data_IF_662040669885
#
_entry.id   IF_662040669885
#
_cell.length_a   1.000
_cell.length_b   1.000
_cell.length_c   1.000
_cell.angle_alpha   90.00
_cell.angle_beta   90.00
_cell.angle_gamma   90.00
#
_symmetry.space_group_name_H-M   'P 1'
#
loop_
_entity.id
_entity.type
_entity.pdbx_description
1 polymer ?
#
# COMPACT_ATOMS: atom_id res chain seq x y z
N UNK A 1 9.23 15.99 -6.46
CA UNK A 1 8.85 14.79 -6.54
C UNK A 1 8.88 13.81 -4.95
N UNK A 2 7.45 13.75 -4.96
CA UNK A 2 7.77 13.37 -3.49
C UNK A 2 8.05 12.08 -2.91
N UNK A 3 8.86 11.99 -2.49
CA UNK A 3 9.44 10.50 -2.15
C UNK A 3 8.73 10.15 -0.18
N UNK A 4 7.55 8.90 -0.33
CA UNK A 4 7.31 8.79 1.12
C UNK A 4 8.39 7.03 0.58
N UNK A 5 8.47 6.68 1.30
CA UNK A 5 9.80 5.65 1.14
C UNK A 5 9.52 4.61 2.28
N UNK A 6 8.69 3.81 1.94
CA UNK A 6 8.26 1.99 2.08
C UNK A 6 10.18 2.09 3.11
N UNK A 7 9.82 1.49 4.53
CA UNK A 7 10.83 0.48 4.84
C UNK A 7 12.06 1.32 4.74
N UNK A 8 13.01 2.59 5.46
CA UNK A 8 14.32 2.23 5.27
C UNK A 8 15.02 2.12 3.47
N UNK A 9 14.83 2.93 2.66
CA UNK A 9 15.89 3.74 1.83
C UNK A 9 16.30 4.59 1.89
N UNK A 10 17.88 4.46 2.27
CA UNK A 10 18.55 5.37 2.30
C UNK A 10 19.01 6.17 1.24
N UNK A 11 18.35 7.53 1.13
CA UNK A 11 18.33 8.33 -0.38
C UNK A 11 19.07 9.49 0.40
N UNK A 12 20.71 9.09 -0.04
CA UNK A 12 21.75 10.28 0.34
C UNK A 12 21.55 11.28 -0.88
N UNK A 13 21.03 12.16 -0.68
CA UNK A 13 21.16 13.79 -1.17
C UNK A 13 22.70 14.74 -0.13
N UNK A 14 23.78 14.33 -1.09
CA UNK A 14 25.18 15.45 -0.73
C UNK A 14 25.89 15.19 0.43
N UNK A 15 26.93 15.13 -0.08
CA UNK A 15 28.33 15.02 0.21
C UNK A 15 28.55 13.91 0.86
N UNK A 16 30.06 13.31 -0.30
CA UNK A 16 31.42 12.16 -0.06
C UNK A 16 31.38 11.96 1.63
N UNK A 17 30.77 10.90 1.93
CA UNK A 17 31.48 9.90 3.30
C UNK A 17 31.40 8.45 2.67
N UNK A 18 32.73 8.59 2.25
CA UNK A 18 32.64 6.75 1.56
C UNK A 18 32.90 6.30 3.54
N UNK A 19 31.41 5.96 3.26
CA UNK A 19 31.31 4.53 4.01
C UNK A 19 31.15 3.30 2.91
N UNK A 20 32.43 2.28 3.10
CA UNK A 20 32.60 1.37 1.98
C UNK A 20 31.73 0.07 2.49
N UNK A 21 30.16 0.06 2.18
CA UNK A 21 29.13 -0.58 2.34
C UNK A 21 29.57 -1.95 1.23
N UNK A 22 30.06 -2.59 1.69
CA UNK A 22 29.52 -3.90 0.80
C UNK A 22 28.36 -4.06 0.90
N UNK A 23 27.31 -3.51 -0.15
CA UNK A 23 25.80 -3.72 -0.54
C UNK A 23 26.11 -4.91 -1.22
N UNK A 24 25.50 -5.83 -0.61
CA UNK A 24 25.02 -7.12 -1.68
C UNK A 24 24.77 -6.93 -3.14
N UNK A 25 25.40 -7.27 -3.65
CA UNK A 25 25.06 -6.81 -5.46
C UNK A 25 23.50 -7.53 -6.58
N UNK A 26 22.47 -7.02 -5.39
CA UNK A 26 20.99 -7.62 -5.75
C UNK A 26 21.10 -7.45 -7.46
N UNK A 27 20.29 -8.49 -7.87
CA UNK A 27 19.82 -8.31 -9.25
C UNK A 27 18.60 -7.08 -9.00
N UNK A 28 18.90 -5.70 -9.65
CA UNK A 28 18.42 -4.92 -9.53
C UNK A 28 17.64 -4.25 -11.18
N UNK A 29 17.97 -5.87 -12.03
CA UNK A 29 17.31 -6.00 -13.06
C UNK A 29 15.17 -5.40 -13.57
N UNK A 30 15.46 -4.82 -14.38
CA UNK A 30 13.73 -4.25 -14.63
C UNK A 30 12.70 -5.47 -15.53
N UNK A 31 11.52 -5.32 -14.66
CA UNK A 31 10.95 -7.06 -14.59
C UNK A 31 9.51 -5.70 -15.92
N UNK A 32 9.33 -5.88 -16.99
CA UNK A 32 8.08 -5.26 -17.56
C UNK A 32 7.04 -5.94 -17.60
N UNK A 33 5.83 -6.01 -16.81
CA UNK A 33 4.33 -6.17 -16.85
C UNK A 33 3.58 -5.82 -17.76
N UNK A 34 2.94 -5.95 -18.66
CA UNK A 34 1.66 -6.26 -19.17
C UNK A 34 0.43 -6.35 -18.47
N UNK A 35 -0.58 -5.39 -17.59
CA UNK A 35 -1.44 -5.86 -16.55
C UNK A 35 -2.69 -5.44 -16.85
N UNK A 36 -3.43 -6.32 -17.09
CA UNK A 36 -5.35 -6.06 -18.11
C UNK A 36 -6.35 -6.21 -16.72
N UNK A 37 -6.92 -5.59 -16.31
CA UNK A 37 -8.39 -5.06 -15.64
C UNK A 37 -9.88 -5.00 -16.10
N UNK A 38 -10.45 -6.31 -15.95
CA UNK A 38 -11.37 -6.12 -17.29
C UNK A 38 -12.96 -6.07 -16.33
N UNK A 39 -13.65 -5.67 -16.44
CA UNK A 39 -14.99 -4.82 -15.62
C UNK A 39 -16.07 -4.97 -16.74
N UNK A 40 -16.96 -5.91 -16.26
CA UNK A 40 -18.21 -6.32 -16.63
C UNK A 40 -19.05 -5.82 -15.66
N UNK A 41 -20.35 -4.78 -15.32
CA UNK A 41 -20.91 -4.29 -14.15
C UNK A 41 -22.49 -4.52 -14.21
N UNK A 42 -22.66 -5.37 -13.48
CA UNK A 42 -23.86 -5.57 -13.06
C UNK A 42 -24.73 -5.00 -12.37
N UNK A 43 -25.47 -3.96 -12.96
CA UNK A 43 -26.35 -2.93 -12.18
C UNK A 43 -27.38 -3.82 -11.25
N UNK A 44 -27.65 -4.01 -9.45
CA UNK A 44 -28.58 -4.52 -9.31
C UNK A 44 -30.14 -3.84 -9.45
N UNK A 45 -30.89 -5.17 -9.51
CA UNK A 45 -32.31 -4.61 -9.98
C UNK A 45 -32.91 -4.05 -9.08
N UNK A 46 -33.75 -2.42 -10.01
CA UNK A 46 -34.47 -1.97 -9.32
C UNK A 46 -33.64 -0.23 -9.18
N UNK A 47 -32.14 -0.53 -9.22
CA UNK A 47 -31.12 0.65 -9.41
C UNK A 47 -31.74 1.96 -10.24
N UNK A 48 -31.83 3.03 -9.40
CA UNK A 48 -31.86 4.06 -10.55
C UNK A 48 -30.72 5.04 -10.17
N UNK A 49 -30.43 5.57 -11.46
CA UNK A 49 -29.12 6.61 -11.87
C UNK A 49 -28.48 6.02 -12.31
N UNK A 50 -27.20 6.47 -13.08
CA UNK A 50 -26.39 6.64 -13.60
C UNK A 50 -25.31 5.35 -12.48
N UNK A 51 -24.24 4.50 -13.72
CA UNK A 51 -23.19 4.11 -12.45
C UNK A 51 -21.89 4.76 -13.22
N UNK A 52 -21.45 4.21 -11.45
CA UNK A 52 -20.09 5.12 -11.59
C UNK A 52 -18.98 3.91 -11.35
N UNK A 53 -17.64 4.40 -11.95
CA UNK A 53 -16.69 3.23 -11.44
C UNK A 53 -15.11 3.94 -11.35
N UNK A 54 -14.85 3.90 -10.33
CA UNK A 54 -13.20 4.36 -10.15
C UNK A 54 -12.44 3.34 -9.71
N UNK A 55 -11.51 3.04 -11.09
CA UNK A 55 -10.21 2.29 -11.07
C UNK A 55 -8.97 2.94 -10.77
N UNK A 56 -8.64 2.36 -9.46
CA UNK A 56 -7.54 2.91 -8.89
C UNK A 56 -6.33 2.68 -9.32
N UNK A 57 -5.21 3.51 -10.07
CA UNK A 57 -4.27 3.40 -11.09
C UNK A 57 -2.87 3.57 -10.42
N UNK A 58 -1.99 2.57 -10.61
CA UNK A 58 -0.27 2.99 -10.46
C UNK A 58 -0.35 4.10 -10.00
N UNK A 59 1.08 4.30 -9.45
CA UNK A 59 1.72 5.60 -9.06
C UNK A 59 3.16 5.01 -9.54
N UNK A 60 3.92 5.96 -9.85
CA UNK A 60 5.75 5.92 -10.31
C UNK A 60 5.53 6.29 -8.91
N UNK A 61 6.99 5.11 -8.26
CA UNK A 61 8.25 5.31 -7.49
C UNK A 61 9.53 4.70 -7.96
N UNK A 62 10.00 5.04 -6.74
CA UNK A 62 11.11 4.23 -6.83
C UNK A 62 11.42 2.69 -7.72
N UNK A 63 10.74 1.57 -7.15
CA UNK A 63 10.76 0.40 -8.01
C UNK A 63 9.77 0.28 -8.95
N UNK A 64 8.68 1.06 -9.40
CA UNK A 64 7.69 0.86 -10.15
C UNK A 64 7.59 2.22 -11.05
N UNK A 65 7.56 2.17 -12.45
CA UNK A 65 7.36 2.89 -13.32
C UNK A 65 6.56 2.74 -14.19
N UNK A 66 4.85 3.58 -14.36
CA UNK A 66 4.09 3.54 -15.17
C UNK A 66 4.46 3.44 -16.45
N UNK A 67 4.33 2.88 -17.32
CA UNK A 67 4.67 3.18 -19.01
C UNK A 67 3.71 3.70 -19.90
N UNK A 68 2.88 2.79 -19.77
CA UNK A 68 1.49 3.42 -20.47
C UNK A 68 0.02 2.90 -19.77
N UNK A 69 -0.62 4.25 -19.84
CA UNK A 69 -2.66 3.13 -19.44
C UNK A 69 -3.48 3.24 -20.85
N UNK A 70 -3.72 2.33 -21.16
CA UNK A 70 -4.95 2.22 -22.06
C UNK A 70 -6.40 2.03 -21.19
N UNK A 71 -7.08 2.74 -21.82
CA UNK A 71 -8.73 2.36 -21.58
C UNK A 71 -9.36 2.08 -22.66
N UNK A 72 -10.70 1.36 -22.83
CA UNK A 72 -11.64 1.15 -23.81
C UNK A 72 -12.61 0.56 -23.03
N UNK A 73 -13.70 0.98 -23.41
CA UNK A 73 -15.53 0.35 -23.22
C UNK A 73 -16.26 1.00 -24.04
N UNK A 74 -17.47 0.64 -23.31
CA UNK A 74 -18.60 1.28 -23.68
C UNK A 74 -19.11 2.47 -22.71
N UNK A 75 -18.29 2.84 -22.08
CA UNK A 75 -18.70 4.33 -21.23
C UNK A 75 -19.49 5.80 -22.11
N UNK A 76 -20.03 6.09 -20.98
CA UNK A 76 -20.42 7.49 -21.58
C UNK A 76 -19.33 8.53 -21.66
N UNK A 77 -18.66 8.58 -20.55
CA UNK A 77 -17.77 9.50 -19.98
C UNK A 77 -15.90 8.84 -19.50
N UNK A 78 -15.07 9.04 -19.39
CA UNK A 78 -14.13 8.11 -18.78
C UNK A 78 -12.83 9.44 -19.08
N UNK A 79 -12.57 9.70 -17.84
CA UNK A 79 -11.37 10.31 -17.73
C UNK A 79 -10.30 9.70 -16.30
N UNK A 80 -9.02 10.12 -15.73
CA UNK A 80 -8.17 10.25 -15.10
C UNK A 80 -8.07 11.24 -14.19
N UNK A 81 -7.93 11.13 -12.98
CA UNK A 81 -8.03 12.45 -11.97
C UNK A 81 -6.73 12.13 -11.09
N UNK A 82 -5.81 12.72 -10.93
CA UNK A 82 -4.39 13.05 -10.48
C UNK A 82 -4.60 14.45 -9.21
N UNK A 83 -5.57 14.78 -9.34
CA UNK A 83 -5.54 16.34 -8.23
C UNK A 83 -5.99 16.50 -7.17
N UNK A 84 -5.35 15.18 -6.24
CA UNK A 84 -5.21 14.76 -4.98
C UNK A 84 -4.27 15.00 -3.69
N UNK A 85 -4.55 15.16 -2.64
CA UNK A 85 -3.51 15.63 -1.96
C UNK A 85 -2.70 14.28 -1.46
N UNK A 86 -3.00 12.94 -1.92
CA UNK A 86 -2.29 12.08 -1.94
C UNK A 86 -1.46 11.69 -3.13
N UNK A 87 -1.28 12.55 -4.10
CA UNK A 87 -1.16 12.52 -5.62
C UNK A 87 -1.55 10.97 -6.47
N UNK A 88 -2.94 10.42 -5.62
CA UNK A 88 -3.28 9.03 -6.08
C UNK A 88 -3.93 9.55 -7.21
N UNK A 89 -3.81 8.06 -8.26
CA UNK A 89 -4.46 8.27 -9.59
C UNK A 89 -5.60 7.41 -9.84
N UNK A 90 -6.65 7.95 -10.28
CA UNK A 90 -8.20 7.47 -10.52
C UNK A 90 -8.39 7.42 -11.80
N UNK A 91 -9.01 6.24 -12.54
CA UNK A 91 -9.66 6.51 -13.71
C UNK A 91 -11.28 6.61 -13.10
N UNK A 92 -11.96 7.26 -13.33
CA UNK A 92 -13.49 7.46 -13.16
C UNK A 92 -14.29 7.37 -14.76
N UNK A 93 -14.85 6.43 -14.43
CA UNK A 93 -15.43 5.68 -15.72
C UNK A 93 -17.18 6.01 -15.21
N UNK A 94 -18.21 6.45 -16.35
CA UNK A 94 -19.57 6.32 -15.81
C UNK A 94 -20.50 6.02 -17.09
N UNK A 95 -21.65 5.31 -16.86
CA UNK A 95 -22.71 4.94 -17.79
C UNK A 95 -24.06 5.48 -17.55
N UNK A 96 -24.72 5.53 -18.58
CA UNK A 96 -26.50 6.00 -18.61
C UNK A 96 -26.98 4.63 -17.60
N UNK A 97 -27.77 5.22 -16.95
CA UNK A 97 -28.84 4.62 -16.38
C UNK A 97 -29.69 3.39 -17.05
N UNK A 98 -29.78 3.51 -18.67
CA UNK A 98 -30.26 2.59 -19.44
C UNK A 98 -28.97 1.78 -20.42
N UNK A 99 -27.65 1.77 -20.09
CA UNK A 99 -26.97 1.27 -20.73
C UNK A 99 -26.99 -0.05 -20.66
N UNK A 100 -27.50 -1.08 -21.83
CA UNK A 100 -27.83 -2.27 -21.52
C UNK A 100 -26.20 -3.50 -21.37
N UNK A 101 -25.11 -2.71 -21.70
CA UNK A 101 -23.92 -3.28 -21.34
C UNK A 101 -23.08 -2.44 -20.50
N UNK A 102 -21.86 -2.87 -19.94
CA UNK A 102 -21.43 -1.77 -18.86
C UNK A 102 -19.84 -2.32 -18.55
N UNK A 103 -19.14 -2.27 -19.53
CA UNK A 103 -17.58 -2.80 -20.01
C UNK A 103 -16.98 -1.93 -19.56
N UNK A 104 -15.73 -2.17 -19.20
CA UNK A 104 -14.20 -1.19 -18.98
C UNK A 104 -13.02 -2.43 -19.41
N UNK A 105 -12.23 -2.19 -20.06
CA UNK A 105 -11.41 -2.45 -19.81
C UNK A 105 -9.88 -1.51 -19.86
N UNK A 106 -9.02 -2.10 -19.00
CA UNK A 106 -7.77 -0.97 -18.48
C UNK A 106 -6.39 -1.87 -18.62
N UNK A 107 -5.46 -1.50 -19.84
CA UNK A 107 -4.40 -2.07 -19.86
C UNK A 107 -3.31 -1.07 -19.30
N UNK A 108 -2.41 -1.41 -18.69
CA UNK A 108 -1.31 -0.68 -18.09
C UNK A 108 -0.13 -1.50 -18.31
N UNK A 109 1.20 -1.05 -19.14
CA UNK A 109 2.89 -1.53 -19.13
C UNK A 109 3.39 -1.03 -17.43
N UNK A 110 3.84 -1.65 -16.70
CA UNK A 110 4.18 -1.44 -15.73
C UNK A 110 5.22 -1.95 -15.41
N UNK A 111 6.64 -1.01 -15.05
CA UNK A 111 8.48 -1.56 -14.81
C UNK A 111 8.44 -1.58 -13.49
N UNK A 112 8.64 -2.67 -13.10
CA UNK A 112 9.08 -3.09 -11.73
C UNK A 112 10.31 -3.44 -11.60
N UNK A 113 11.08 -3.44 -10.58
CA UNK A 113 12.19 -3.42 -9.71
C UNK A 113 12.02 -4.12 -8.49
N UNK A 114 12.73 -5.36 -8.49
CA UNK A 114 12.91 -5.94 -7.30
C UNK A 114 13.34 -4.73 -6.02
N UNK A 115 12.14 -5.14 -4.80
CA UNK A 115 12.49 -4.08 -3.71
C UNK A 115 13.02 -5.16 -2.89
N UNK A 116 13.87 -4.50 -2.83
CA UNK A 116 15.28 -4.96 -1.74
C UNK A 116 14.31 -4.83 0.15
N UNK A 117 14.05 -5.91 0.73
CA UNK A 117 13.96 -6.01 1.98
C UNK A 117 14.92 -5.40 3.06
N UNK A 118 15.04 -4.27 3.70
CA UNK A 118 16.23 -3.59 4.10
C UNK A 118 17.11 -4.63 4.50
N UNK A 119 18.24 -3.99 4.20
CA UNK A 119 19.29 -4.93 4.23
C UNK A 119 19.74 -5.19 6.05
N UNK A 120 20.09 -6.39 6.54
CA UNK A 120 20.25 -6.77 7.72
C UNK A 120 21.36 -5.95 8.52
N UNK A 121 21.27 -5.32 9.00
CA UNK A 121 22.44 -4.06 9.51
C UNK A 121 21.60 -2.72 9.12
N UNK A 122 20.73 -2.48 8.18
CA UNK A 122 20.99 -1.17 8.14
C UNK A 122 20.23 -0.18 9.12
N UNK A 123 18.97 -0.91 9.93
CA UNK A 123 18.23 -0.43 10.73
C UNK A 123 19.17 -0.76 12.16
N UNK A 124 19.99 -1.61 12.58
CA UNK A 124 20.33 -2.63 13.64
C UNK A 124 21.44 -0.92 14.25
N UNK A 125 21.91 0.17 13.07
CA UNK A 125 22.27 1.52 13.69
C UNK A 125 21.54 2.56 13.42
N UNK A 126 20.09 2.45 13.33
CA UNK A 126 19.92 3.91 13.28
C UNK A 126 19.37 4.16 14.62
N UNK A 127 19.94 5.66 14.14
CA UNK A 127 20.34 6.89 15.42
C UNK A 127 18.88 7.83 14.43
N UNK A 128 17.90 7.68 15.30
CA UNK A 128 17.08 9.60 15.10
C UNK A 128 17.75 10.62 15.19
N UNK A 129 17.28 11.08 14.35
CA UNK A 129 18.23 12.79 14.66
C UNK A 129 17.97 13.80 15.97
N UNK A 130 18.07 13.97 16.58
CA UNK A 130 17.17 15.01 17.80
C UNK A 130 16.42 15.72 17.81
N UNK A 131 16.08 16.27 16.57
CA UNK A 131 15.02 16.99 16.11
C UNK A 131 14.50 16.83 15.11
N UNK A 132 13.28 16.14 14.58
CA UNK A 132 12.99 15.20 13.86
C UNK A 132 11.79 16.37 13.34
N UNK A 133 12.07 16.86 12.43
CA UNK A 133 10.95 17.36 11.36
C UNK A 133 10.99 16.80 10.08
N UNK A 134 9.54 16.75 9.67
CA UNK A 134 8.85 16.36 8.47
C UNK A 134 8.58 17.45 7.43
N UNK A 135 8.49 17.11 6.54
CA UNK A 135 8.45 17.82 5.32
C UNK A 135 6.81 17.89 5.34
N UNK A 136 6.07 18.72 4.75
CA UNK A 136 4.75 19.05 4.63
C UNK A 136 4.24 17.54 3.38
N UNK A 137 4.71 17.25 2.80
CA UNK A 137 4.08 16.58 2.10
C UNK A 137 4.21 15.15 2.84
N UNK A 138 5.20 14.92 4.40
CA UNK A 138 5.28 13.88 5.20
C UNK A 138 4.26 13.91 6.13
N UNK A 139 4.09 15.11 6.43
CA UNK A 139 3.11 15.41 7.57
C UNK A 139 1.53 15.10 7.12
N UNK A 140 1.30 15.05 6.10
CA UNK A 140 0.11 14.48 5.56
C UNK A 140 -0.20 13.24 6.20
N UNK A 141 0.98 12.40 6.52
CA UNK A 141 0.60 11.00 6.36
C UNK A 141 0.73 10.66 8.04
N UNK A 142 0.72 11.89 9.17
CA UNK A 142 0.57 11.99 10.45
C UNK A 142 -0.80 11.93 10.74
N UNK A 143 -2.16 12.83 9.60
CA UNK A 143 -3.24 13.55 10.23
C UNK A 143 -4.13 12.15 10.12
N UNK A 144 -5.17 12.30 11.00
CA UNK A 144 -6.22 11.14 11.20
C UNK A 144 -7.19 11.15 9.54
N UNK A 145 -8.07 10.12 9.31
CA UNK A 145 -8.73 10.00 8.05
C UNK A 145 -9.77 9.71 9.01
N UNK A 146 -11.00 9.38 8.13
CA UNK A 146 -12.27 8.78 8.40
C UNK A 146 -12.22 6.97 9.42
N UNK A 147 -11.22 6.16 8.50
CA UNK A 147 -11.05 5.40 8.97
C UNK A 147 -9.53 5.07 9.85
N UNK A 148 -8.72 5.89 9.55
CA UNK A 148 -7.91 5.66 10.16
C UNK A 148 -7.30 6.76 11.10
N UNK A 149 -8.33 6.56 12.51
CA UNK A 149 -8.29 7.44 13.78
C UNK A 149 -6.77 7.84 14.37
N UNK A 150 -6.69 8.62 15.42
CA UNK A 150 -4.85 8.88 15.71
C UNK A 150 -5.43 8.96 16.93
N UNK A 151 -6.44 9.16 17.97
CA UNK A 151 -6.84 9.73 18.74
C UNK A 151 -7.47 8.34 19.67
N UNK A 152 -7.83 9.03 20.79
CA UNK A 152 -8.91 8.16 21.33
C UNK A 152 -8.15 6.81 21.84
N UNK A 153 -9.05 5.89 21.74
CA UNK A 153 -8.83 4.28 21.85
C UNK A 153 -7.55 3.51 21.11
N UNK A 154 -7.49 4.65 20.15
CA UNK A 154 -6.02 4.40 19.16
C UNK A 154 -4.62 4.74 19.58
N UNK A 155 -4.74 5.83 20.62
CA UNK A 155 -4.27 6.22 21.11
C UNK A 155 -4.04 6.14 22.49
N UNK A 156 -4.36 5.22 23.18
CA UNK A 156 -4.50 4.79 24.49
C UNK A 156 -3.79 3.24 24.14
N UNK A 157 -3.89 2.76 23.17
CA UNK A 157 -3.00 1.41 22.52
C UNK A 157 -1.85 1.58 22.17
N UNK A 158 -1.11 2.62 21.23
CA UNK A 158 -0.26 3.29 21.16
C UNK A 158 0.67 3.09 22.49
N UNK A 159 -0.20 3.95 23.43
CA UNK A 159 0.76 4.45 24.51
C UNK A 159 1.12 2.69 25.51
N UNK A 160 0.40 2.09 25.73
CA UNK A 160 0.34 1.14 26.12
C UNK A 160 1.28 0.10 25.51
N UNK A 161 1.24 -0.08 24.37
CA UNK A 161 2.13 -0.58 23.22
C UNK A 161 3.94 -0.22 23.78
N UNK A 162 3.97 1.05 23.94
CA UNK A 162 5.14 1.66 23.37
C UNK A 162 5.82 2.14 24.59
N UNK A 163 4.81 2.13 26.00
CA UNK A 163 5.30 2.50 27.13
C UNK A 163 6.04 3.86 26.76
N UNK A 164 7.59 3.93 27.39
CA UNK A 164 8.46 5.22 27.25
C UNK A 164 9.41 5.13 26.06
N UNK A 165 9.00 4.08 25.14
CA UNK A 165 10.08 4.13 24.00
C UNK A 165 10.13 5.20 22.98
N UNK A 166 10.79 6.03 22.41
CA UNK A 166 10.94 7.35 22.27
C UNK A 166 11.65 7.09 20.65
N UNK A 167 12.68 6.10 20.39
CA UNK A 167 12.69 5.63 18.81
C UNK A 167 11.81 5.50 18.00
N UNK A 168 12.00 5.92 16.70
CA UNK A 168 10.82 6.18 15.87
C UNK A 168 10.75 4.28 15.44
N UNK A 169 11.99 4.13 15.08
CA UNK A 169 12.02 2.47 14.28
C UNK A 169 11.93 1.37 15.28
N UNK A 170 12.30 1.93 16.79
CA UNK A 170 11.31 0.88 17.89
C UNK A 170 10.11 0.65 18.34
N UNK A 171 9.85 1.84 18.23
CA UNK A 171 7.96 2.12 18.01
C UNK A 171 7.27 1.18 17.08
N UNK A 172 7.79 1.18 15.83
CA UNK A 172 7.40 0.51 15.02
C UNK A 172 7.75 -0.67 15.09
N UNK A 173 9.02 -1.09 15.27
CA UNK A 173 9.07 -2.82 15.84
C UNK A 173 7.72 -3.51 16.50
N UNK A 174 7.76 -2.55 17.52
CA UNK A 174 7.04 -2.57 18.90
C UNK A 174 5.22 -3.06 18.59
N UNK A 175 5.03 -1.85 17.71
CA UNK A 175 3.63 -1.93 16.94
C UNK A 175 3.58 -3.07 15.79
N UNK A 176 4.53 -3.19 15.54
CA UNK A 176 4.38 -5.15 14.16
C UNK A 176 4.48 -6.14 15.36
N UNK A 177 5.04 -6.42 15.90
CA UNK A 177 5.44 -7.17 16.78
C UNK A 177 3.96 -7.46 17.88
N UNK A 178 3.04 -6.70 18.59
CA UNK A 178 1.73 -6.68 19.08
C UNK A 178 0.96 -6.87 17.80
N UNK A 179 1.11 -6.18 16.79
CA UNK A 179 -0.04 -6.83 15.76
C UNK A 179 -0.21 -8.09 15.22
N UNK A 180 1.23 -9.20 15.63
CA UNK A 180 1.54 -10.29 15.30
C UNK A 180 1.03 -10.98 16.06
N UNK A 181 1.27 -10.71 17.43
CA UNK A 181 0.84 -11.61 18.75
C UNK A 181 -0.51 -11.79 19.09
N UNK A 182 -1.55 -10.09 18.46
CA UNK A 182 -2.37 -10.10 18.54
C UNK A 182 -3.55 -10.26 17.72
N UNK A 183 -3.02 -10.26 16.35
CA UNK A 183 -4.12 -9.90 15.41
C UNK A 183 -4.01 -11.48 14.38
N UNK A 184 -5.19 -11.51 14.02
CA UNK A 184 -5.32 -12.84 13.05
C UNK A 184 -5.93 -12.17 11.39
N UNK A 185 -5.68 -13.23 10.92
CA UNK A 185 -6.38 -13.20 9.40
C UNK A 185 -7.38 -14.33 9.23
N UNK A 186 -8.60 -13.55 8.89
CA UNK A 186 -9.69 -13.99 8.45
C UNK A 186 -10.38 -13.32 7.32
N UNK A 187 -10.05 -15.06 6.40
CA UNK A 187 -10.36 -15.14 4.74
C UNK A 187 -11.74 -15.14 5.00
N UNK A 188 -12.97 -15.12 5.91
CA UNK A 188 -14.44 -14.60 5.40
C UNK A 188 -14.63 -13.67 5.20
N UNK A 189 -13.84 -12.39 5.60
CA UNK A 189 -14.12 -11.41 5.58
C UNK A 189 -14.76 -11.19 3.64
N UNK A 190 -15.15 -10.36 3.28
CA UNK A 190 -15.22 -9.60 1.88
C UNK A 190 -14.48 -8.53 1.78
N UNK A 191 -13.86 -8.41 0.24
CA UNK A 191 -12.94 -7.82 -0.47
C UNK A 191 -11.69 -7.92 0.32
N UNK A 192 -11.48 -6.92 0.94
CA UNK A 192 -9.53 -6.45 1.34
C UNK A 192 -9.93 -6.08 3.03
N UNK A 193 -10.90 -5.95 3.48
CA UNK A 193 -11.52 -5.72 5.14
C UNK A 193 -12.11 -3.99 4.71
N UNK A 194 -12.51 -3.50 5.92
CA UNK A 194 -13.10 -2.18 6.02
C UNK A 194 -11.74 -1.16 6.09
N UNK A 195 -10.93 -1.61 7.29
CA UNK A 195 -9.83 -0.74 7.96
C UNK A 195 -10.27 0.12 8.90
N UNK A 196 -11.52 0.34 9.76
CA UNK A 196 -12.07 1.53 10.74
C UNK A 196 -11.36 0.33 11.92
N UNK A 197 -10.13 1.24 11.88
CA UNK A 197 -9.85 1.19 13.08
C UNK A 197 -10.12 1.18 14.65
N UNK A 198 -10.81 2.79 14.89
CA UNK A 198 -11.59 2.55 16.42
C UNK A 198 -12.67 1.40 16.46
N UNK A 199 -13.31 0.73 15.43
CA UNK A 199 -14.14 -0.61 15.35
C UNK A 199 -13.56 -1.79 16.00
N UNK A 200 -12.39 -1.65 14.93
CA UNK A 200 -11.50 -3.31 15.52
C UNK A 200 -11.09 -2.97 16.90
N UNK A 201 -10.60 -2.19 17.68
CA UNK A 201 -10.20 -1.91 18.51
C UNK A 201 -11.12 -1.85 19.62
N UNK A 202 -12.04 -0.91 19.53
CA UNK A 202 -13.10 -1.00 20.60
C UNK A 202 -13.95 -2.16 20.42
N UNK A 203 -14.60 -3.08 19.68
CA UNK A 203 -14.85 -4.03 19.76
C UNK A 203 -14.07 -5.28 20.27
N UNK A 204 -12.67 -5.00 20.83
CA UNK A 204 -11.92 -6.26 20.70
C UNK A 204 -11.93 -7.53 19.23
N UNK A 205 -12.30 -7.35 18.34
CA UNK A 205 -12.66 -8.31 16.98
C UNK A 205 -11.11 -7.77 16.43
N UNK A 206 -9.78 -8.54 17.04
CA UNK A 206 -8.63 -8.14 16.23
C UNK A 206 -8.30 -9.45 14.95
N UNK A 207 -9.37 -9.35 14.78
CA UNK A 207 -9.23 -10.43 12.92
C UNK A 207 -9.88 -9.46 12.00
N UNK A 208 -8.94 -9.91 10.53
CA UNK A 208 -9.61 -9.26 9.42
C UNK A 208 -8.72 -9.54 8.07
N UNK A 209 -8.94 -9.01 6.93
CA UNK A 209 -7.58 -8.97 6.12
C UNK A 209 -6.93 -8.07 6.13
N UNK A 210 -6.22 -7.69 4.89
CA UNK A 210 -4.78 -6.98 5.05
C UNK A 210 -5.11 -6.05 5.18
N UNK A 211 -6.22 -5.22 4.36
CA UNK A 211 -6.93 -3.74 5.19
C UNK A 211 -6.98 -3.56 6.55
N UNK A 212 -7.90 -4.42 6.82
CA UNK A 212 -8.01 -4.16 9.04
C UNK A 212 -7.12 -4.33 9.51
N UNK A 213 -5.69 -5.15 9.29
CA UNK A 213 -4.38 -5.51 9.93
C UNK A 213 -3.34 -4.31 9.77
N UNK A 214 -3.43 -3.67 8.59
CA UNK A 214 -2.51 -3.11 8.03
C UNK A 214 -2.79 -1.27 8.43
N UNK A 215 -3.96 -1.09 8.52
CA UNK A 215 -4.72 -0.01 9.08
C UNK A 215 -4.40 0.16 10.53
N UNK A 216 -4.69 -1.04 11.04
CA UNK A 216 -4.31 -0.89 12.65
C UNK A 216 -2.69 -0.37 12.60
N UNK A 217 -1.67 -1.19 12.01
CA UNK A 217 -0.71 -0.60 11.90
C UNK A 217 -0.27 0.74 12.07
N UNK A 218 -0.85 1.85 10.82
CA UNK A 218 -0.98 2.95 10.19
C UNK A 218 -1.49 3.83 11.21
N UNK A 219 -2.75 3.45 12.03
CA UNK A 219 -3.55 4.08 12.95
C UNK A 219 -2.35 4.19 14.27
N UNK A 220 -2.08 3.30 14.88
CA UNK A 220 -0.74 3.33 16.58
C UNK A 220 0.07 3.81 15.57
N UNK A 221 0.70 3.87 14.54
CA UNK A 221 2.18 4.37 14.21
C UNK A 221 2.37 6.02 13.93
N UNK A 222 0.53 6.29 13.39
CA UNK A 222 0.45 7.99 13.50
C UNK A 222 0.21 8.53 14.71
N UNK A 223 -0.18 7.73 15.63
CA UNK A 223 -0.72 8.01 16.86
C UNK A 223 0.61 8.11 17.82
N UNK A 224 1.42 7.72 17.31
CA UNK A 224 2.67 7.71 17.98
C UNK A 224 4.17 8.74 17.14
N UNK A 225 3.46 9.57 16.61
CA UNK A 225 3.97 10.61 15.98
C UNK A 225 5.01 10.24 14.42
N UNK A 226 4.53 8.60 14.43
CA UNK A 226 5.52 7.97 12.58
C UNK A 226 4.63 8.50 11.36
N UNK A 227 5.16 9.13 10.96
CA UNK A 227 4.57 9.17 9.28
C UNK A 227 4.12 8.12 8.68
N UNK A 228 2.98 7.10 8.55
CA UNK A 228 2.43 5.98 8.11
C UNK A 228 1.76 6.27 6.78
N UNK A 229 1.23 5.44 5.78
CA UNK A 229 0.10 5.19 5.22
C UNK A 229 0.17 3.67 4.60
N UNK A 230 -1.20 3.08 3.89
CA UNK A 230 -1.54 2.19 3.67
C UNK A 230 -0.73 1.90 1.88
N UNK A 231 -0.41 1.17 1.24
CA UNK A 231 0.02 0.49 -0.16
C UNK A 231 -0.94 -0.42 -0.43
N UNK A 232 -1.90 0.20 -1.40
CA UNK A 232 -2.89 -1.06 -2.17
C UNK A 232 -2.23 -1.54 -3.71
N UNK A 233 -2.50 -2.75 -4.37
CA UNK A 233 -2.18 -3.09 -5.07
C UNK A 233 -2.09 -4.02 -5.79
N UNK A 234 -1.48 -5.06 -6.77
CA UNK A 234 -2.06 -6.34 -7.24
C UNK A 234 0.18 -6.93 -7.36
N UNK A 235 -0.37 -8.18 -6.64
CA UNK A 235 1.33 -8.41 -6.86
C UNK A 235 1.84 -9.08 -7.95
N UNK A 236 2.60 -8.49 -8.80
CA UNK A 236 2.97 -8.85 -9.92
C UNK A 236 4.65 -9.66 -9.94
N UNK A 237 4.80 -10.87 -9.97
CA UNK A 237 5.52 -11.64 -10.06
C UNK A 237 5.72 -12.80 -9.22
N UNK A 238 6.76 -13.39 -9.12
CA UNK A 238 7.02 -14.55 -8.08
C UNK A 238 8.08 -13.99 -6.67
N UNK A 239 7.97 -13.90 -5.29
CA UNK A 239 8.85 -13.86 -5.06
C UNK A 239 9.62 -14.94 -4.39
N UNK A 240 10.45 -15.40 -4.84
CA UNK A 240 11.37 -16.58 -4.92
C UNK A 240 12.07 -16.59 -3.62
N UNK A 241 12.23 -15.55 -2.93
CA UNK A 241 13.15 -15.36 -1.50
C UNK A 241 11.83 -15.27 -0.55
N UNK A 242 10.70 -15.31 -0.64
CA UNK A 242 9.91 -15.31 0.64
C UNK A 242 9.77 -16.80 1.10
N UNK A 243 9.50 -17.77 0.68
CA UNK A 243 9.34 -19.22 0.72
C UNK A 243 8.05 -19.18 0.89
N UNK A 244 7.43 -20.12 1.73
CA UNK A 244 6.23 -20.79 1.69
C UNK A 244 5.02 -19.88 1.41
N UNK A 245 5.11 -18.62 1.76
CA UNK A 245 4.39 -17.32 1.37
C UNK A 245 4.71 -16.60 -0.35
N UNK A 246 5.72 -17.49 -0.33
CA UNK A 246 5.82 -17.04 -2.41
C UNK A 246 4.82 -17.11 -3.57
N UNK A 247 4.58 -18.64 -2.91
CA UNK A 247 3.53 -19.69 -3.06
C UNK A 247 2.24 -19.36 -3.41
N UNK A 248 1.71 -19.20 -4.88
CA UNK A 248 0.21 -19.18 -4.73
C UNK A 248 -0.79 -17.65 -5.05
N UNK A 249 -0.09 -17.13 -4.62
CA UNK A 249 -1.21 -15.27 -4.70
C UNK A 249 -0.62 -15.32 -6.38
N UNK A 250 -0.03 -15.95 -7.05
CA UNK A 250 0.36 -15.60 -8.33
C UNK A 250 0.54 -16.78 -9.21
N UNK A 251 -0.95 -17.32 -9.39
CA UNK A 251 -0.86 -18.69 -10.78
C UNK A 251 0.78 -18.62 -11.77
N UNK A 252 1.37 -19.82 -11.30
CA UNK A 252 2.35 -19.84 -12.39
C UNK A 252 1.71 -19.37 -14.00
N UNK A 253 2.62 -18.65 -14.62
CA UNK A 253 2.00 -18.11 -16.10
C UNK A 253 2.13 -19.61 -16.52
N UNK A 254 1.12 -19.34 -17.77
CA UNK A 254 1.31 -20.24 -18.96
C UNK A 254 2.28 -19.99 -19.91
N UNK A 255 2.83 -20.86 -20.88
CA UNK A 255 3.13 -21.02 -22.10
C UNK A 255 4.12 -20.06 -22.66
N UNK A 256 2.71 -18.86 -22.33
CA UNK A 256 2.90 -17.89 -23.04
C UNK A 256 3.40 -16.85 -22.38
N UNK A 257 3.60 -16.80 -20.89
CA UNK A 257 3.68 -16.02 -20.03
C UNK A 257 2.78 -15.12 -19.11
N UNK A 258 1.34 -15.61 -19.54
CA UNK A 258 0.01 -14.87 -18.51
C UNK A 258 -0.06 -15.77 -17.59
N UNK A 259 -0.40 -14.63 -16.97
CA UNK A 259 -1.02 -15.53 -15.00
C UNK A 259 -2.14 -14.57 -15.43
N UNK A 260 -3.03 -14.99 -14.29
CA UNK A 260 -4.44 -14.73 -13.85
C UNK A 260 -4.32 -14.33 -12.14
N UNK A 261 -4.04 -13.01 -11.95
CA UNK A 261 -3.25 -12.30 -10.88
C UNK A 261 -4.80 -11.72 -9.83
N UNK A 262 -5.96 -12.58 -10.10
CA UNK A 262 -7.13 -11.63 -9.52
C UNK A 262 -6.91 -12.05 -7.83
N UNK A 263 -6.53 -13.10 -7.96
CA UNK A 263 -5.96 -13.39 -6.29
C UNK A 263 -4.79 -12.71 -5.55
N UNK A 264 -4.08 -11.78 -6.52
CA UNK A 264 -3.15 -11.45 -6.16
C UNK A 264 -3.35 -9.70 -5.50
N UNK A 265 -3.98 -9.15 -5.18
CA UNK A 265 -4.86 -8.27 -4.35
C UNK A 265 -3.99 -8.30 -2.85
N UNK A 266 -3.23 -7.14 -2.96
CA UNK A 266 -2.78 -6.88 -1.65
C UNK A 266 -2.31 -5.80 -1.27
N UNK A 267 -2.26 -5.34 0.11
CA UNK A 267 -2.01 -3.92 1.03
C UNK A 267 -0.88 -4.28 2.06
N UNK A 268 -0.17 -3.50 2.04
CA UNK A 268 0.89 -3.61 3.16
C UNK A 268 0.78 -1.54 3.97
N UNK A 269 1.77 -1.69 4.86
CA UNK A 269 2.27 -0.66 5.53
C UNK A 269 3.00 -0.05 5.13
N UNK A 270 3.22 1.44 5.23
CA UNK A 270 4.51 1.85 4.84
C UNK A 270 4.79 2.88 5.68
N UNK A 271 5.78 3.17 6.31
CA UNK A 271 6.15 4.49 7.20
C UNK A 271 7.11 4.89 6.83
N UNK A 272 7.51 6.58 7.02
CA UNK A 272 8.62 6.99 7.37
C UNK A 272 9.66 7.23 8.66
N UNK A 273 10.76 7.10 8.49
CA UNK A 273 12.05 7.24 9.27
C UNK A 273 12.72 8.56 8.81
N UNK A 274 12.79 9.50 9.79
CA UNK A 274 14.06 10.66 9.53
C UNK A 274 15.19 10.12 9.66
N UNK A 275 15.93 10.33 8.44
CA UNK A 275 17.60 10.49 8.53
C UNK A 275 18.30 11.43 8.07
#
# INVERSE_FOLDING_TARGET
MKKLIAVAVLSACGSLAHANTNIPNYNTDAHLYEFTQTYDLVVPKGSQGQTNLWVPLPFNGEYQQVKSIHFEGNYMNAYVTENNKYGAKTLFATWNKDAQKRDLKVTMVIETKDREPMVKGALENYTPPKDIQYSVDVQEYLKATPHIKTDGIVKEFADKILGKETNPLKKAELIHHWIVKNMERDNSVLGCGDGDVEKILTTGVLKGKCTDINSVFVALARAAGIPAREIFGIRLGAAEKMGKYSKGAFGSANEQGIANVSGGQHCRAEFYLAV
#
